data_IF_227726265588
#
_entry.id   IF_227726265588
#
_cell.length_a   1.000
_cell.length_b   1.000
_cell.length_c   1.000
_cell.angle_alpha   90.00
_cell.angle_beta   90.00
_cell.angle_gamma   90.00
#
_symmetry.space_group_name_H-M   'P 1'
#
loop_
_entity.id
_entity.type
_entity.pdbx_description
1 polymer ?
#
# COMPACT_ATOMS: atom_id res chain seq x y z
N UNK A 1 -9.70 -16.23 26.33
CA UNK A 1 -7.94 -15.64 25.69
C UNK A 1 -8.32 -15.95 24.50
N UNK A 2 -9.13 -16.52 23.68
CA UNK A 2 -8.55 -16.83 22.21
C UNK A 2 -8.82 -15.62 20.98
N UNK A 3 -9.49 -14.31 21.38
CA UNK A 3 -9.59 -13.36 20.69
C UNK A 3 -8.55 -12.58 20.82
N UNK A 4 -7.30 -12.20 20.59
CA UNK A 4 -6.05 -11.52 20.70
C UNK A 4 -5.41 -12.15 19.29
N UNK A 5 -5.42 -13.70 18.76
CA UNK A 5 -5.04 -14.38 18.19
C UNK A 5 -5.93 -14.23 16.25
N UNK A 6 -6.81 -13.50 16.47
CA UNK A 6 -7.36 -13.17 14.90
C UNK A 6 -6.47 -11.81 14.01
N UNK A 7 -6.11 -11.02 15.04
CA UNK A 7 -5.44 -9.90 14.37
C UNK A 7 -4.14 -10.30 14.21
N UNK A 8 -3.39 -11.52 14.62
CA UNK A 8 -2.09 -12.05 14.66
C UNK A 8 -1.98 -12.37 12.81
N UNK A 9 -3.06 -12.89 12.14
CA UNK A 9 -3.12 -13.23 11.13
C UNK A 9 -3.11 -12.68 10.19
N UNK A 10 -3.15 -11.31 9.64
CA UNK A 10 -3.42 -10.46 8.94
C UNK A 10 -1.92 -9.67 8.79
N UNK A 11 -1.62 -9.33 10.47
CA UNK A 11 -0.10 -8.65 10.89
C UNK A 11 0.46 -9.70 9.84
N UNK A 12 0.63 -10.76 10.97
CA UNK A 12 1.84 -12.15 10.13
C UNK A 12 2.18 -11.84 8.11
N UNK A 13 0.56 -11.92 7.80
CA UNK A 13 0.35 -11.21 6.63
C UNK A 13 1.39 -10.27 5.86
N UNK A 14 0.88 -9.40 6.90
CA UNK A 14 1.94 -7.95 6.65
C UNK A 14 3.24 -8.22 6.35
N UNK A 15 3.60 -8.65 7.73
CA UNK A 15 5.36 -9.04 7.64
C UNK A 15 6.13 -9.80 7.03
N UNK A 16 5.41 -10.77 6.26
CA UNK A 16 5.32 -11.69 5.25
C UNK A 16 6.06 -11.03 3.59
N UNK A 17 5.01 -10.01 3.03
CA UNK A 17 5.46 -8.70 2.69
C UNK A 17 6.24 -7.94 2.59
N UNK A 18 7.28 -7.52 3.87
CA UNK A 18 7.94 -6.38 4.05
C UNK A 18 9.35 -7.82 3.60
N UNK A 19 9.46 -8.90 4.06
CA UNK A 19 10.60 -10.09 3.41
C UNK A 19 10.53 -9.42 1.54
N UNK A 20 9.47 -10.65 1.05
CA UNK A 20 9.79 -9.75 -0.11
C UNK A 20 9.93 -8.07 -0.80
N UNK A 21 10.03 -7.45 -0.04
CA UNK A 21 10.15 -6.27 -0.23
C UNK A 21 11.44 -5.89 -0.71
N UNK A 22 12.03 -6.52 1.06
CA UNK A 22 13.23 -6.26 1.29
C UNK A 22 14.50 -6.84 0.06
N UNK A 23 13.55 -8.51 -0.72
CA UNK A 23 14.40 -9.18 -1.26
C UNK A 23 14.16 -8.41 -3.01
N UNK A 24 13.45 -7.82 -3.29
CA UNK A 24 12.91 -6.83 -4.26
C UNK A 24 13.90 -5.75 -3.81
N UNK A 25 14.03 -5.20 -3.08
CA UNK A 25 14.76 -3.94 -2.74
C UNK A 25 16.14 -4.13 -3.46
N UNK A 26 16.58 -5.36 -2.78
CA UNK A 26 18.14 -6.03 -2.95
C UNK A 26 18.13 -6.03 -4.19
N UNK A 27 17.22 -6.08 -5.21
CA UNK A 27 17.25 -6.90 -6.56
C UNK A 27 17.76 -5.19 -6.82
N UNK A 28 16.55 -4.34 -6.54
CA UNK A 28 16.52 -3.05 -7.32
C UNK A 28 18.16 -2.47 -7.00
N UNK A 29 18.72 -2.54 -5.88
CA UNK A 29 19.78 -2.04 -5.90
C UNK A 29 21.24 -2.45 -6.84
N UNK A 30 20.93 -4.12 -6.85
CA UNK A 30 21.48 -4.09 -7.64
C UNK A 30 22.31 -4.19 -8.61
N UNK A 31 20.89 -3.69 -9.15
CA UNK A 31 20.45 -3.40 -11.14
C UNK A 31 20.89 -1.92 -10.91
N UNK A 32 20.71 -0.96 -10.14
CA UNK A 32 21.15 0.94 -9.74
C UNK A 32 22.72 0.41 -9.87
N UNK A 33 22.68 -0.21 -9.25
CA UNK A 33 24.89 -0.58 -9.27
C UNK A 33 25.36 -0.99 -10.60
N UNK A 34 24.50 -1.65 -11.30
CA UNK A 34 25.24 -2.49 -12.57
C UNK A 34 24.45 -1.72 -14.25
N UNK A 35 24.13 -0.53 -13.22
CA UNK A 35 23.30 0.29 -14.69
C UNK A 35 24.23 1.60 -14.29
N UNK A 36 25.34 1.70 -13.11
CA UNK A 36 25.97 3.35 -12.82
C UNK A 36 24.87 4.34 -11.88
N UNK A 37 23.57 4.04 -11.81
CA UNK A 37 22.68 4.79 -11.32
C UNK A 37 23.10 5.11 -9.86
N UNK A 38 23.56 6.14 -9.46
CA UNK A 38 23.65 6.00 -8.04
C UNK A 38 22.12 7.07 -7.12
N UNK A 39 22.12 6.43 -6.08
CA UNK A 39 20.90 6.65 -5.38
C UNK A 39 20.62 8.75 -5.00
N UNK A 40 19.73 9.16 -4.94
CA UNK A 40 20.01 10.48 -4.55
C UNK A 40 19.99 10.26 -2.97
N UNK A 41 20.82 11.66 -2.72
CA UNK A 41 20.39 12.08 -0.82
C UNK A 41 19.25 11.88 -0.32
N UNK A 42 18.10 11.66 -1.09
CA UNK A 42 16.67 11.60 -0.74
C UNK A 42 16.21 10.38 -0.66
N UNK A 43 16.98 9.41 -1.00
CA UNK A 43 17.17 8.13 0.01
C UNK A 43 16.75 7.63 1.63
N UNK A 44 16.98 8.69 1.89
CA UNK A 44 16.86 8.85 3.13
C UNK A 44 15.27 8.97 3.64
N UNK A 45 14.14 8.98 2.66
CA UNK A 45 12.58 9.36 2.74
C UNK A 45 11.99 7.98 2.91
N UNK A 46 12.94 6.94 2.32
CA UNK A 46 12.13 5.71 1.98
C UNK A 46 11.48 4.94 2.78
N UNK A 47 11.86 5.60 3.96
CA UNK A 47 10.97 4.42 5.46
C UNK A 47 9.82 4.92 5.55
N UNK A 48 9.39 5.98 5.58
CA UNK A 48 8.40 6.69 5.43
C UNK A 48 7.05 6.82 4.53
N UNK A 49 7.98 6.33 2.97
CA UNK A 49 7.13 5.88 1.91
C UNK A 49 6.70 4.16 1.62
N UNK A 50 7.54 3.71 2.55
CA UNK A 50 7.55 1.85 3.38
C UNK A 50 6.44 1.79 4.08
N UNK A 51 6.32 2.89 4.92
CA UNK A 51 5.56 2.82 6.33
C UNK A 51 3.89 3.38 5.60
N UNK A 52 3.55 4.16 4.59
CA UNK A 52 2.82 4.53 3.51
C UNK A 52 2.10 2.89 2.73
N UNK A 53 3.14 2.13 2.29
CA UNK A 53 2.76 1.50 1.89
C UNK A 53 2.08 0.16 2.63
N UNK A 54 3.08 0.11 4.23
CA UNK A 54 2.30 -1.00 5.44
C UNK A 54 0.72 -0.64 5.32
N UNK A 55 0.97 0.50 6.03
CA UNK A 55 -0.41 1.04 6.44
C UNK A 55 -1.66 1.23 5.69
N UNK A 56 -1.50 1.49 3.98
CA UNK A 56 -2.35 1.28 3.20
C UNK A 56 -2.56 0.02 3.24
N UNK A 57 -1.75 -0.85 3.17
CA UNK A 57 -1.91 -2.91 2.99
C UNK A 57 -2.47 -3.16 4.64
N UNK A 58 -2.60 -2.66 5.18
CA UNK A 58 -3.04 -2.92 7.00
C UNK A 58 -4.45 -2.49 6.50
N UNK A 59 -4.90 -1.31 6.63
CA UNK A 59 -5.82 -0.78 6.19
C UNK A 59 -6.80 -1.88 4.97
N UNK A 60 -6.47 -1.88 3.82
CA UNK A 60 -7.37 -2.65 2.92
C UNK A 60 -7.23 -4.42 2.82
N UNK A 61 -5.90 -4.86 3.78
CA UNK A 61 -6.08 -6.38 4.16
C UNK A 61 -7.36 -6.39 5.46
N UNK A 62 -7.96 -5.37 6.20
CA UNK A 62 -8.36 -5.42 7.40
C UNK A 62 -10.08 -5.17 6.88
N UNK A 63 -10.06 -4.12 5.75
CA UNK A 63 -11.35 -4.30 5.03
C UNK A 63 -12.00 -5.53 4.46
N UNK A 64 -10.73 -6.18 3.58
CA UNK A 64 -10.94 -7.43 2.93
C UNK A 64 -11.12 -8.78 3.67
N UNK A 65 -10.59 -8.60 4.59
CA UNK A 65 -10.16 -9.94 5.56
C UNK A 65 -12.31 -9.83 6.31
N UNK A 66 -12.05 -8.26 6.73
CA UNK A 66 -13.44 -8.93 7.73
C UNK A 66 -14.80 -8.88 6.33
N UNK A 67 -14.73 -8.81 4.65
CA UNK A 67 -15.80 -8.63 3.57
C UNK A 67 -15.86 -10.17 2.94
N UNK A 68 -14.18 -10.70 3.49
CA UNK A 68 -14.17 -12.20 3.00
C UNK A 68 -14.75 -13.13 4.18
N UNK A 69 -14.81 -12.64 5.54
CA UNK A 69 -15.97 -13.56 6.21
C UNK A 69 -17.47 -13.70 5.79
N UNK A 70 -18.06 -12.07 5.43
CA UNK A 70 -19.22 -12.06 5.22
C UNK A 70 -20.03 -13.04 4.11
N UNK A 71 -19.08 -12.73 2.88
CA UNK A 71 -19.19 -12.57 1.22
C UNK A 71 -17.98 -13.37 1.18
N UNK A 72 -18.59 -15.28 0.75
CA UNK A 72 -17.28 -15.79 -0.01
C UNK A 72 -17.01 -15.70 -1.23
N UNK A 73 -17.81 -14.86 -2.12
CA UNK A 73 -17.31 -14.16 -3.52
C UNK A 73 -16.42 -13.61 -3.60
N UNK A 74 -15.84 -12.88 -2.33
CA UNK A 74 -15.21 -12.22 -2.22
C UNK A 74 -13.47 -12.56 -2.73
N UNK A 75 -13.49 -13.86 -1.96
CA UNK A 75 -11.92 -14.35 -2.01
C UNK A 75 -12.07 -14.68 -3.97
N UNK A 76 -13.10 -15.04 -4.42
CA UNK A 76 -12.73 -14.80 -6.18
C UNK A 76 -12.40 -13.45 -6.53
N UNK A 77 -12.89 -12.52 -5.97
CA UNK A 77 -12.94 -11.07 -6.77
C UNK A 77 -12.05 -10.43 -6.32
N UNK A 78 -11.25 -10.46 -5.15
CA UNK A 78 -9.57 -10.13 -5.03
C UNK A 78 -8.45 -10.12 -6.23
N UNK A 79 -8.39 -11.41 -6.62
CA UNK A 79 -7.45 -12.04 -7.75
C UNK A 79 -7.85 -10.66 -8.77
N UNK A 80 -8.46 -10.59 -9.13
CA UNK A 80 -9.00 -9.81 -10.04
C UNK A 80 -9.04 -8.29 -9.72
N UNK A 81 -9.42 -7.72 -8.62
CA UNK A 81 -9.32 -6.45 -7.92
C UNK A 81 -7.57 -6.08 -8.10
N UNK A 82 -6.79 -7.09 -7.57
CA UNK A 82 -5.49 -6.97 -7.45
C UNK A 82 -4.89 -6.12 -8.56
N UNK A 83 -5.47 -7.45 -9.44
CA UNK A 83 -5.20 -6.92 -11.16
C UNK A 83 -5.27 -5.78 -11.90
N UNK A 84 -6.62 -5.33 -11.62
CA UNK A 84 -6.38 -3.47 -11.82
C UNK A 84 -6.16 -2.68 -11.71
N UNK A 85 -5.96 -2.94 -9.76
CA UNK A 85 -5.18 -1.66 -9.10
C UNK A 85 -3.90 -2.09 -9.46
N UNK A 86 -3.21 -2.66 -10.01
CA UNK A 86 -1.69 -2.75 -10.89
C UNK A 86 -1.98 -1.49 -11.57
N UNK A 87 -3.06 -1.61 -12.33
CA UNK A 87 -3.21 -0.60 -13.54
C UNK A 87 -3.75 0.78 -12.71
N UNK A 88 -4.75 1.27 -12.13
CA UNK A 88 -4.79 2.25 -11.29
C UNK A 88 -3.74 2.86 -10.65
N UNK A 89 -2.40 2.02 -10.33
CA UNK A 89 -1.44 2.57 -10.09
C UNK A 89 -0.28 2.90 -10.68
N UNK A 90 0.11 4.02 -10.70
CA UNK A 90 1.29 4.57 -11.95
C UNK A 90 2.93 3.51 -11.80
N UNK A 91 2.57 2.20 -11.54
CA UNK A 91 3.92 2.16 -11.49
C UNK A 91 4.46 1.10 -12.83
N UNK A 92 4.17 1.23 -13.85
CA UNK A 92 4.70 1.20 -15.06
C UNK A 92 4.63 2.08 -15.96
N UNK A 93 3.96 3.40 -15.67
CA UNK A 93 4.19 4.22 -16.03
C UNK A 93 4.45 5.56 -15.43
N UNK A 94 4.98 6.62 -16.17
CA UNK A 94 5.20 7.44 -14.64
C UNK A 94 3.76 8.77 -14.92
N UNK A 95 3.24 9.09 -13.44
CA UNK A 95 2.56 9.98 -13.29
C UNK A 95 2.26 11.89 -13.79
N UNK A 96 3.80 11.45 -14.06
CA UNK A 96 3.80 12.94 -14.98
C UNK A 96 2.85 12.68 -16.65
N UNK A 97 2.70 11.83 -17.10
CA UNK A 97 1.91 11.82 -18.17
C UNK A 97 0.08 12.18 -18.06
N UNK A 98 -0.03 11.96 -16.64
CA UNK A 98 -1.46 12.96 -16.30
C UNK A 98 -1.07 14.08 -16.05
N UNK A 99 -2.09 14.95 -17.12
CA UNK A 99 -2.26 16.26 -16.59
C UNK A 99 -3.27 16.78 -15.16
N UNK A 100 -3.08 17.41 -14.92
CA UNK A 100 -3.90 18.59 -13.57
C UNK A 100 -5.40 18.78 -14.25
N UNK A 101 -6.47 18.15 -13.74
CA UNK A 101 -6.33 17.83 -12.25
C UNK A 101 -6.33 16.36 -12.05
N UNK A 102 -6.23 15.76 -12.85
CA UNK A 102 -5.95 14.36 -13.02
C UNK A 102 -5.37 13.75 -12.33
N UNK A 103 -3.67 14.13 -12.12
CA UNK A 103 -2.27 13.66 -11.29
C UNK A 103 -3.01 13.91 -9.81
N UNK A 104 -3.37 14.98 -9.45
CA UNK A 104 -3.93 15.27 -7.87
C UNK A 104 -5.04 14.31 -7.77
N UNK A 105 -5.86 13.28 -8.36
CA UNK A 105 -7.12 12.61 -8.62
C UNK A 105 -6.40 11.30 -8.03
N UNK A 106 -5.46 11.18 -8.74
CA UNK A 106 -4.70 9.65 -8.54
C UNK A 106 -4.16 9.66 -7.10
N UNK A 107 -4.05 10.85 -6.89
CA UNK A 107 -3.57 10.51 -5.53
C UNK A 107 -4.24 10.21 -4.16
N UNK A 108 -5.38 10.45 -4.38
CA UNK A 108 -6.50 9.26 -3.74
C UNK A 108 -6.74 8.06 -3.32
N UNK A 109 -5.69 7.53 -4.66
CA UNK A 109 -4.81 6.09 -4.43
C UNK A 109 -4.02 5.91 -3.94
N UNK A 110 -3.99 5.70 -2.08
CA UNK A 110 -2.46 6.05 -1.14
C UNK A 110 -1.32 4.81 -2.05
N UNK A 111 -1.53 4.23 -2.84
CA UNK A 111 -0.16 3.59 -3.48
C UNK A 111 0.65 4.18 -4.29
N UNK A 112 -0.21 5.24 -4.85
CA UNK A 112 0.12 6.57 -5.88
C UNK A 112 1.33 6.88 -4.95
N UNK A 113 0.68 7.57 -3.79
CA UNK A 113 2.26 8.65 -3.11
C UNK A 113 3.37 7.90 -2.87
N UNK A 114 3.13 6.38 -2.50
CA UNK A 114 3.98 5.08 -2.06
C UNK A 114 5.08 5.11 -3.22
N UNK A 115 4.34 4.82 -4.53
CA UNK A 115 5.34 4.79 -5.89
C UNK A 115 5.65 6.32 -6.16
N UNK A 116 5.56 6.95 -6.21
CA UNK A 116 6.21 8.37 -6.43
C UNK A 116 6.76 8.65 -5.38
N UNK A 117 6.62 8.34 -4.12
CA UNK A 117 7.66 9.12 -2.81
C UNK A 117 8.89 7.98 -3.37
N UNK A 118 9.18 6.60 -3.77
CA UNK A 118 10.09 5.83 -3.83
C UNK A 118 10.00 6.32 -5.33
N UNK A 119 9.84 6.35 -5.96
CA UNK A 119 10.70 7.05 -7.40
C UNK A 119 11.38 8.13 -7.44
N UNK A 120 10.94 9.27 -6.29
CA UNK A 120 11.53 10.70 -6.06
C UNK A 120 12.64 10.46 -5.02
N UNK A 121 12.68 9.26 -3.92
CA UNK A 121 13.56 9.04 -2.75
C UNK A 121 14.63 8.66 -3.49
N UNK A 122 14.54 8.06 -4.67
CA UNK A 122 15.58 7.07 -5.14
C UNK A 122 16.09 7.36 -6.09
N UNK A 123 15.75 8.64 -7.36
CA UNK A 123 16.27 9.15 -8.04
C UNK A 123 16.29 10.64 -8.19
N UNK A 124 15.67 10.86 -7.40
CA UNK A 124 15.78 12.60 -6.89
C UNK A 124 15.41 13.75 -7.96
N UNK A 125 14.56 13.08 -8.90
CA UNK A 125 13.77 13.48 -10.14
C UNK A 125 13.11 14.77 -9.94
N UNK A 126 12.97 16.19 -9.98
CA UNK A 126 12.11 17.22 -10.13
C UNK A 126 11.19 17.29 -8.71
N UNK A 127 11.28 18.00 -7.84
CA UNK A 127 10.62 18.12 -6.46
C UNK A 127 9.68 17.59 -6.18
N UNK A 128 9.86 17.25 -4.77
CA UNK A 128 8.93 16.39 -4.09
C UNK A 128 7.31 16.53 -4.23
N UNK A 129 7.30 15.30 -4.53
CA UNK A 129 5.30 14.83 -4.91
C UNK A 129 4.50 15.54 -3.49
N UNK A 130 4.67 16.81 -2.88
CA UNK A 130 4.42 16.81 -1.66
C UNK A 130 2.55 16.72 -1.54
N UNK A 131 1.94 17.28 -2.76
CA UNK A 131 0.96 17.31 -2.17
C UNK A 131 -0.11 15.65 -2.53
N UNK A 132 0.31 15.45 -3.62
CA UNK A 132 0.30 13.63 -3.82
C UNK A 132 0.21 13.02 -2.61
N UNK A 133 1.39 13.05 -1.86
CA UNK A 133 2.07 11.80 -1.15
C UNK A 133 1.63 12.64 0.14
N UNK A 134 0.75 14.15 0.56
CA UNK A 134 0.22 13.96 1.41
C UNK A 134 -1.42 13.80 1.42
N UNK A 135 -1.97 13.82 0.18
CA UNK A 135 -3.24 13.27 -0.07
C UNK A 135 -3.42 11.58 0.40
N UNK A 136 -2.15 11.18 -0.72
CA UNK A 136 -2.26 9.27 -0.18
C UNK A 136 -2.01 9.20 1.45
N UNK A 137 -1.45 9.66 2.15
CA UNK A 137 -1.02 9.64 3.78
C UNK A 137 -2.30 9.52 4.14
N UNK A 138 -3.39 11.06 3.84
CA UNK A 138 -5.16 11.13 4.80
C UNK A 138 -5.85 9.82 3.75
N UNK A 139 -5.56 9.70 2.41
CA UNK A 139 -6.52 8.80 2.72
C UNK A 139 -6.11 7.34 2.91
N UNK A 140 -4.95 6.60 2.97
CA UNK A 140 -4.20 5.43 4.06
C UNK A 140 -4.68 5.45 4.99
N UNK A 141 -4.99 6.62 6.14
CA UNK A 141 -5.24 6.69 7.49
C UNK A 141 -6.61 6.39 7.92
N UNK A 142 -7.68 7.24 6.48
CA UNK A 142 -8.85 7.19 6.66
C UNK A 142 -9.28 5.40 6.07
N UNK A 143 -8.46 4.93 4.92
CA UNK A 143 -8.43 3.64 5.14
C UNK A 143 -8.31 2.51 6.42
N UNK A 144 -7.53 2.73 6.56
CA UNK A 144 -7.15 2.11 8.05
C UNK A 144 -7.99 2.15 8.91
N UNK A 145 -8.39 3.54 9.78
CA UNK A 145 -9.53 3.91 10.72
C UNK A 145 -10.90 3.21 9.92
N UNK A 146 -11.23 2.96 9.14
CA UNK A 146 -12.70 3.12 8.59
C UNK A 146 -12.38 0.80 8.19
N UNK A 147 -11.39 -0.06 7.80
CA UNK A 147 -11.00 -1.11 7.56
C UNK A 147 -10.87 -1.79 9.49
N UNK A 148 -10.07 -0.96 9.76
CA UNK A 148 -10.08 -1.05 11.78
C UNK A 148 -11.70 -0.99 12.08
N UNK A 149 -12.27 -0.33 12.07
CA UNK A 149 -13.48 0.12 12.74
C UNK A 149 -14.24 -1.01 12.11
N UNK A 150 -14.74 -1.28 10.67
CA UNK A 150 -15.35 -2.88 10.08
C UNK A 150 -15.20 -3.67 10.23
N UNK A 151 -13.45 -3.94 10.73
CA UNK A 151 -12.91 -5.37 10.75
C UNK A 151 -13.92 -5.84 12.60
N UNK A 152 -13.66 -4.88 13.64
CA UNK A 152 -13.88 -4.63 14.71
C UNK A 152 -15.65 -5.32 15.07
N UNK A 153 -16.35 -4.34 14.10
CA UNK A 153 -17.74 -4.67 14.47
C UNK A 153 -18.53 -6.04 13.88
N UNK A 154 -17.50 -6.90 12.61
CA UNK A 154 -17.50 -8.07 12.08
C UNK A 154 -17.31 -8.82 13.27
N UNK A 155 -15.97 -8.57 13.72
CA UNK A 155 -15.60 -9.63 14.69
C UNK A 155 -16.12 -9.85 15.98
N UNK A 156 -17.16 -9.13 16.12
CA UNK A 156 -18.46 -9.09 16.98
C UNK A 156 -19.34 -10.11 16.69
N UNK A 157 -19.99 -10.36 15.39
CA UNK A 157 -20.95 -10.76 14.65
C UNK A 157 -20.00 -12.54 14.43
N UNK A 158 -19.05 -12.33 14.31
CA UNK A 158 -18.58 -13.90 14.08
C UNK A 158 -18.50 -14.72 15.77
N UNK A 159 -18.51 -14.14 16.93
CA UNK A 159 -18.63 -14.33 17.85
C UNK A 159 -20.07 -15.11 18.01
N UNK A 160 -21.07 -14.78 18.03
CA UNK A 160 -22.64 -15.27 17.54
C UNK A 160 -22.55 -16.34 16.67
N UNK A 161 -21.91 -16.73 15.64
CA UNK A 161 -22.41 -17.88 14.47
C UNK A 161 -21.24 -18.84 15.15
N UNK A 162 -20.64 -19.11 15.70
CA UNK A 162 -19.89 -20.75 16.29
C UNK A 162 -20.59 -20.94 17.96
#
# INVERSE_FOLDING_TARGET
MLFRSRLIVPVATILSGIIDFVLAFVVLLAMMVFYKLAPAATVVWLPLFLLLALVTSLGTGLWLSAMNVQFRDVRYTVPFLTQFWLFATPIAYPSSLLHEPWRTIFGLNPMVGAVEGFRWALFGTTGAPVAVVAMSFATALVVLVTGAMYFRRMERTFADIV
#
